data_IF_230463571274
#
_entry.id   IF_230463571274
#
_cell.length_a   1.000
_cell.length_b   1.000
_cell.length_c   1.000
_cell.angle_alpha   90.00
_cell.angle_beta   90.00
_cell.angle_gamma   90.00
#
_symmetry.space_group_name_H-M   'P 1'
#
loop_
_entity.id
_entity.type
_entity.pdbx_description
1 polymer ?
#
# COMPACT_ATOMS: atom_id res chain seq x y z
N UNK A 1 -25.35 21.60 39.73
CA UNK A 1 -24.36 21.75 39.14
C UNK A 1 -23.08 20.33 39.08
N UNK A 2 -22.70 19.79 38.05
CA UNK A 2 -22.20 18.37 38.19
C UNK A 2 -20.72 19.15 38.28
N UNK A 3 -20.30 17.93 39.49
CA UNK A 3 -18.73 17.68 39.48
C UNK A 3 -18.31 16.96 38.75
N UNK A 4 -17.46 17.92 37.67
CA UNK A 4 -16.81 16.92 36.58
C UNK A 4 -15.42 16.30 37.40
N UNK A 5 -15.10 14.98 37.01
CA UNK A 5 -13.91 14.36 37.71
C UNK A 5 -13.21 14.27 36.53
N UNK A 6 -11.92 14.19 38.05
CA UNK A 6 -10.95 15.22 37.09
C UNK A 6 -10.28 13.91 36.53
N UNK A 7 -9.19 14.22 35.34
CA UNK A 7 -8.88 13.01 34.65
C UNK A 7 -7.40 11.95 35.66
N UNK A 8 -7.89 10.90 35.21
CA UNK A 8 -7.02 9.65 35.64
C UNK A 8 -5.87 9.56 34.89
N UNK A 9 -4.76 10.62 35.26
CA UNK A 9 -3.56 10.23 35.03
C UNK A 9 -2.96 8.77 34.63
N UNK A 10 -2.53 8.23 33.69
CA UNK A 10 -1.89 7.01 33.47
C UNK A 10 -0.58 6.82 33.92
N UNK A 11 0.03 6.18 34.31
CA UNK A 11 1.58 5.98 34.49
C UNK A 11 2.59 6.02 32.53
N UNK A 12 1.71 6.02 32.17
CA UNK A 12 2.08 5.67 30.27
C UNK A 12 2.12 7.41 29.89
N UNK A 13 1.24 8.14 30.42
CA UNK A 13 0.96 9.58 30.10
C UNK A 13 2.14 10.56 30.31
N UNK A 14 2.91 9.86 32.04
CA UNK A 14 3.74 10.35 32.65
C UNK A 14 5.33 10.62 31.96
N UNK A 15 5.32 9.15 31.58
CA UNK A 15 6.37 7.95 31.37
C UNK A 15 7.56 9.19 30.20
N UNK A 16 6.86 9.84 29.24
CA UNK A 16 8.04 11.01 28.04
C UNK A 16 8.42 11.93 29.12
N UNK A 17 7.42 12.59 29.68
CA UNK A 17 8.05 13.98 30.46
C UNK A 17 9.36 13.29 31.41
N UNK A 18 8.77 12.29 32.21
CA UNK A 18 10.25 11.94 32.86
C UNK A 18 11.29 11.65 32.31
N UNK A 19 11.29 10.98 31.40
CA UNK A 19 11.98 10.18 30.47
C UNK A 19 12.89 11.53 29.89
N UNK A 20 11.92 12.84 29.60
CA UNK A 20 12.74 13.75 28.96
C UNK A 20 13.60 14.34 29.47
N UNK A 21 13.08 15.08 30.64
CA UNK A 21 13.46 15.39 31.98
C UNK A 21 15.29 14.42 32.44
N UNK A 22 15.15 13.43 32.74
CA UNK A 22 16.39 12.47 32.89
C UNK A 22 17.68 12.99 32.00
N UNK A 23 16.78 12.72 31.00
CA UNK A 23 18.34 13.12 29.69
C UNK A 23 18.52 14.24 29.89
N UNK A 24 17.77 15.54 30.06
CA UNK A 24 17.51 16.66 29.90
C UNK A 24 18.85 17.50 31.37
N UNK A 25 18.90 16.35 31.95
CA UNK A 25 19.57 16.88 33.36
C UNK A 25 20.65 15.67 33.44
N UNK A 26 20.82 15.42 32.16
CA UNK A 26 22.24 14.47 31.87
C UNK A 26 22.45 13.25 32.39
N UNK A 27 21.21 12.45 33.15
CA UNK A 27 21.06 11.67 33.97
C UNK A 27 20.92 10.23 33.33
N UNK A 28 21.34 9.91 32.01
CA UNK A 28 21.60 9.13 31.13
C UNK A 28 21.33 7.56 31.10
N UNK A 29 21.59 7.28 32.98
CA UNK A 29 22.25 5.97 33.19
C UNK A 29 20.37 5.25 33.87
N UNK A 30 19.84 6.67 34.52
CA UNK A 30 18.50 6.54 35.18
C UNK A 30 17.37 6.54 33.82
N UNK A 31 17.42 7.14 32.91
CA UNK A 31 16.82 7.08 31.67
C UNK A 31 16.75 5.95 31.03
N UNK A 32 17.92 5.22 30.99
CA UNK A 32 18.25 3.57 30.38
C UNK A 32 17.44 3.08 31.25
N UNK A 33 17.26 2.72 32.65
CA UNK A 33 16.91 2.11 34.05
C UNK A 33 15.44 2.16 33.93
N UNK A 34 14.76 3.39 33.34
CA UNK A 34 13.39 3.61 33.13
C UNK A 34 12.77 3.04 31.68
N UNK A 35 13.26 3.56 31.25
CA UNK A 35 13.23 2.57 29.61
C UNK A 35 13.56 1.03 29.80
N UNK A 36 14.22 0.29 30.14
CA UNK A 36 14.16 -0.84 30.68
C UNK A 36 13.07 -1.67 31.63
N UNK A 37 12.79 -0.92 32.22
CA UNK A 37 11.75 -1.17 33.49
C UNK A 37 10.55 -1.08 32.51
N UNK A 38 9.81 0.25 32.20
CA UNK A 38 8.54 0.46 31.48
C UNK A 38 8.21 -0.93 30.41
N UNK A 39 8.81 -1.81 30.04
CA UNK A 39 8.29 -2.68 28.75
C UNK A 39 7.82 -2.01 27.35
N UNK A 40 7.74 -0.85 27.64
CA UNK A 40 7.00 -0.26 26.43
C UNK A 40 7.83 -0.77 25.27
N UNK A 41 6.91 -1.42 24.08
CA UNK A 41 7.27 -1.83 22.77
C UNK A 41 8.10 -0.69 22.70
N UNK A 42 9.56 -1.07 21.92
CA UNK A 42 10.13 0.32 21.75
C UNK A 42 9.16 -0.23 20.06
N UNK A 43 8.25 0.49 19.24
CA UNK A 43 7.71 1.23 17.94
C UNK A 43 8.94 0.97 17.24
N UNK A 44 9.49 -0.31 16.90
CA UNK A 44 10.86 -0.54 16.31
C UNK A 44 10.68 0.17 15.22
N UNK A 45 11.21 1.42 14.71
CA UNK A 45 11.72 2.12 13.21
C UNK A 45 11.83 1.30 12.66
N UNK A 46 10.80 0.53 11.59
CA UNK A 46 10.90 -0.33 10.65
C UNK A 46 12.39 -0.59 9.80
N UNK A 47 12.95 -1.17 10.44
CA UNK A 47 14.39 -1.88 9.83
C UNK A 47 13.80 -1.41 8.00
N UNK A 48 14.57 -0.66 7.14
CA UNK A 48 14.01 -0.88 6.01
C UNK A 48 14.72 -1.95 5.58
N UNK A 49 14.10 -3.31 5.45
CA UNK A 49 15.17 -4.19 4.35
C UNK A 49 15.72 -3.43 3.14
N UNK A 50 16.95 -3.35 2.95
CA UNK A 50 17.71 -3.21 1.91
C UNK A 50 16.85 -2.91 1.10
N UNK A 51 16.26 -2.14 -0.32
CA UNK A 51 15.52 -2.00 -1.40
C UNK A 51 16.81 -2.88 -2.31
N UNK A 52 15.88 -3.90 -2.32
CA UNK A 52 16.51 -4.89 -3.89
C UNK A 52 16.92 -3.90 -4.80
N UNK A 53 18.12 -4.80 -5.58
CA UNK A 53 18.86 -3.82 -6.54
C UNK A 53 17.81 -4.03 -8.03
N UNK A 54 17.40 -2.93 -8.26
CA UNK A 54 16.61 -2.50 -9.20
C UNK A 54 17.18 -1.94 -10.37
N UNK A 55 17.24 -2.26 -11.84
CA UNK A 55 17.80 -1.83 -12.90
C UNK A 55 17.45 -0.38 -13.32
N UNK A 56 15.88 -0.34 -13.03
CA UNK A 56 15.69 0.95 -13.37
C UNK A 56 15.11 1.89 -12.50
N UNK A 57 15.48 3.07 -12.04
CA UNK A 57 15.09 4.03 -11.31
C UNK A 57 13.63 4.35 -11.12
N UNK A 58 12.85 4.30 -10.89
CA UNK A 58 11.46 4.19 -10.75
C UNK A 58 10.94 5.77 -10.24
N UNK A 59 12.01 6.72 -9.65
CA UNK A 59 12.10 7.48 -9.42
C UNK A 59 12.44 8.65 -10.21
N UNK A 60 13.50 8.41 -11.03
CA UNK A 60 13.93 9.32 -11.75
C UNK A 60 12.98 9.78 -13.28
N UNK A 61 12.36 7.69 -13.36
CA UNK A 61 11.52 8.22 -14.52
C UNK A 61 9.76 8.61 -14.46
N UNK A 62 9.84 8.51 -13.18
CA UNK A 62 8.32 8.97 -12.80
C UNK A 62 8.09 10.38 -13.00
N UNK A 63 9.55 11.19 -12.51
CA UNK A 63 9.56 12.78 -13.00
C UNK A 63 10.01 13.04 -14.54
N UNK A 64 9.50 12.49 -15.41
CA UNK A 64 10.06 12.33 -17.13
C UNK A 64 8.78 12.04 -17.28
N UNK A 65 8.13 11.70 -17.34
CA UNK A 65 6.23 11.54 -17.46
C UNK A 65 6.13 12.61 -17.96
N UNK A 66 5.97 13.32 -18.79
CA UNK A 66 5.05 14.23 -19.77
C UNK A 66 4.00 15.11 -19.71
N UNK A 67 2.78 14.14 -19.18
CA UNK A 67 1.06 14.05 -18.91
C UNK A 67 1.20 12.93 -17.50
N UNK A 68 0.37 13.75 -17.12
CA UNK A 68 0.05 13.05 -15.26
C UNK A 68 -1.45 11.93 -16.06
N UNK A 69 -1.89 12.07 -17.01
CA UNK A 69 -2.52 10.59 -17.57
C UNK A 69 -1.97 9.77 -18.12
N UNK A 70 -0.56 9.56 -18.18
CA UNK A 70 0.41 8.55 -18.81
C UNK A 70 1.36 7.98 -17.07
N UNK A 71 1.19 8.13 -16.06
CA UNK A 71 1.13 7.53 -15.03
C UNK A 71 0.30 6.25 -14.73
N UNK A 72 -0.93 6.32 -14.97
CA UNK A 72 -1.74 5.45 -14.67
C UNK A 72 -1.75 4.55 -16.09
N UNK A 73 -1.33 3.38 -16.38
CA UNK A 73 -0.87 2.41 -17.25
C UNK A 73 -1.68 0.80 -16.85
N UNK A 74 -2.90 1.27 -15.69
CA UNK A 74 -3.47 -0.19 -15.05
C UNK A 74 -4.60 -0.03 -16.24
N UNK A 75 -4.56 -1.63 -16.22
CA UNK A 75 -5.85 -2.48 -17.06
C UNK A 75 -7.75 -1.51 -16.85
N UNK A 76 -7.88 -1.43 -15.79
CA UNK A 76 -9.22 -0.85 -14.98
C UNK A 76 -8.84 1.16 -15.20
N UNK A 77 -7.81 1.46 -15.00
CA UNK A 77 -7.55 3.02 -15.42
C UNK A 77 -8.00 3.02 -17.17
N UNK A 78 -7.76 2.07 -17.91
CA UNK A 78 -7.77 2.83 -19.35
C UNK A 78 -8.77 1.56 -20.40
N UNK A 79 -9.69 0.60 -19.56
CA UNK A 79 -10.41 -0.53 -20.07
C UNK A 79 -12.14 -0.59 -19.28
N UNK A 80 -11.61 0.31 -17.68
CA UNK A 80 -12.89 -0.39 -16.56
C UNK A 80 -12.75 -1.40 -16.15
N UNK A 81 -13.64 -1.67 -15.69
CA UNK A 81 -13.99 -3.20 -15.12
C UNK A 81 -15.32 -3.91 -15.80
N UNK A 82 -16.36 -3.10 -16.93
CA UNK A 82 -17.44 -3.57 -17.33
C UNK A 82 -17.06 -4.96 -18.74
N UNK A 83 -15.85 -4.33 -18.98
CA UNK A 83 -15.08 -4.92 -20.72
C UNK A 83 -14.74 -6.84 -20.16
N UNK A 84 -15.03 -7.03 -21.39
CA UNK A 84 -14.87 -8.57 -21.95
C UNK A 84 -13.14 -9.00 -21.01
N UNK A 85 -12.52 -8.44 -21.16
CA UNK A 85 -10.95 -8.61 -20.29
C UNK A 85 -11.20 -8.42 -19.05
N UNK A 86 -11.73 -7.95 -18.10
CA UNK A 86 -11.97 -7.93 -16.50
C UNK A 86 -12.51 -8.57 -16.29
N UNK A 87 -14.10 -9.24 -16.71
CA UNK A 87 -14.52 -10.49 -16.16
C UNK A 87 -13.82 -11.67 -16.80
N UNK A 88 -13.14 -11.75 -17.89
CA UNK A 88 -12.80 -12.53 -18.40
C UNK A 88 -11.56 -13.18 -17.01
N UNK A 89 -10.69 -12.37 -16.73
CA UNK A 89 -9.46 -11.60 -15.81
C UNK A 89 -10.29 -12.92 -14.02
N UNK A 90 -11.18 -11.86 -13.85
CA UNK A 90 -12.30 -12.53 -12.45
C UNK A 90 -12.50 -14.10 -12.58
N UNK A 91 -12.37 -14.43 -13.74
CA UNK A 91 -12.81 -16.10 -13.56
C UNK A 91 -11.58 -16.87 -13.89
N UNK A 92 -10.30 -16.80 -14.84
CA UNK A 92 -9.13 -17.47 -15.13
C UNK A 92 -7.92 -16.93 -14.38
N UNK A 93 -8.40 -15.93 -13.32
CA UNK A 93 -7.00 -15.45 -12.31
C UNK A 93 -7.54 -16.59 -11.50
N UNK A 94 -8.17 -17.15 -10.90
CA UNK A 94 -8.21 -18.27 -10.28
C UNK A 94 -7.59 -20.01 -10.76
N UNK A 95 -7.44 -20.15 -11.88
CA UNK A 95 -7.05 -21.40 -12.27
C UNK A 95 -5.44 -20.95 -12.75
N UNK A 96 -4.60 -21.96 -12.50
CA UNK A 96 -3.14 -21.91 -13.03
C UNK A 96 -2.52 -23.13 -13.86
N UNK A 97 -1.44 -23.29 -14.41
CA UNK A 97 -0.90 -24.74 -14.97
C UNK A 97 -2.10 -24.86 -16.14
N UNK A 98 -1.94 -26.24 -15.98
CA UNK A 98 -2.54 -27.34 -17.26
C UNK A 98 -4.46 -26.92 -17.08
N UNK A 99 -4.56 -27.12 -15.92
CA UNK A 99 -6.52 -26.40 -15.97
C UNK A 99 -6.83 -24.44 -16.62
N UNK A 100 -5.26 -24.43 -16.57
CA UNK A 100 -6.13 -22.77 -17.32
C UNK A 100 -6.53 -23.11 -18.62
N UNK A 101 -5.93 -23.98 -19.54
CA UNK A 101 -5.87 -24.55 -20.84
C UNK A 101 -7.85 -25.18 -20.70
N UNK A 102 -8.27 -26.30 -20.30
CA UNK A 102 -9.73 -26.60 -20.05
C UNK A 102 -10.90 -25.30 -19.71
N UNK A 103 -10.21 -24.00 -18.93
CA UNK A 103 -10.94 -23.40 -18.41
C UNK A 103 -11.54 -22.02 -19.13
N UNK A 104 -10.43 -21.98 -19.72
CA UNK A 104 -10.27 -21.24 -20.96
C UNK A 104 -10.87 -21.22 -21.89
N UNK A 105 -10.41 -22.93 -22.81
CA UNK A 105 -11.46 -23.39 -24.04
C UNK A 105 -13.29 -23.30 -23.42
N UNK A 106 -13.46 -24.13 -21.71
CA UNK A 106 -14.97 -23.73 -21.40
C UNK A 106 -15.30 -22.51 -21.31
N UNK A 107 -14.48 -21.58 -20.87
CA UNK A 107 -15.30 -20.26 -20.60
C UNK A 107 -15.14 -19.64 -22.36
N UNK A 108 -14.66 -19.96 -23.37
CA UNK A 108 -14.60 -19.64 -25.21
C UNK A 108 -16.00 -20.34 -25.38
N UNK A 109 -16.18 -21.22 -25.07
CA UNK A 109 -17.16 -22.15 -25.27
C UNK A 109 -18.58 -21.77 -24.78
N UNK A 110 -18.95 -21.57 -23.43
CA UNK A 110 -20.07 -21.74 -22.89
C UNK A 110 -20.81 -20.06 -22.13
N UNK A 111 -20.36 -19.25 -22.42
CA UNK A 111 -20.49 -17.82 -22.28
C UNK A 111 -20.22 -16.66 -22.96
N UNK A 112 -20.22 -16.94 -24.42
CA UNK A 112 -19.46 -15.48 -24.82
C UNK A 112 -20.35 -14.04 -25.06
N UNK A 113 -20.83 -13.47 -23.88
CA UNK A 113 -21.30 -12.38 -23.80
C UNK A 113 -20.58 -11.89 -22.54
N UNK A 114 -19.26 -12.06 -21.59
CA UNK A 114 -18.70 -11.99 -20.98
C UNK A 114 -18.25 -10.45 -20.96
N UNK A 115 -19.02 -9.47 -21.44
CA UNK A 115 -18.65 -7.59 -21.10
C UNK A 115 -19.01 -7.70 -22.63
N UNK A 116 -18.43 -5.99 -22.53
CA UNK A 116 -18.82 -4.80 -23.69
C UNK A 116 -17.52 -5.16 -24.02
N UNK A 117 -17.62 -5.26 -25.73
CA UNK A 117 -16.28 -5.13 -26.74
C UNK A 117 -16.59 -3.58 -26.85
N UNK A 118 -15.77 -2.47 -26.65
CA UNK A 118 -15.49 -1.11 -26.93
C UNK A 118 -15.22 -1.55 -28.37
N UNK A 119 -15.18 -0.40 -28.83
CA UNK A 119 -14.90 -0.05 -30.00
C UNK A 119 -14.07 1.34 -29.79
N UNK A 120 -13.78 1.81 -28.63
CA UNK A 120 -13.10 3.17 -28.63
C UNK A 120 -11.63 2.81 -28.81
N UNK A 121 -10.96 4.23 -28.69
CA UNK A 121 -9.53 4.27 -28.94
C UNK A 121 -9.38 5.16 -27.28
N UNK A 122 -8.46 4.07 -26.60
CA UNK A 122 -7.57 3.83 -25.29
C UNK A 122 -5.76 4.83 -26.13
N UNK A 123 -5.79 5.51 -27.26
CA UNK A 123 -4.45 5.28 -27.60
C UNK A 123 -4.52 7.19 -27.24
N UNK A 124 -2.86 7.36 -26.45
CA UNK A 124 -2.39 8.60 -26.24
C UNK A 124 -2.22 9.17 -27.33
N UNK A 125 -2.21 10.32 -28.16
CA UNK A 125 -1.39 11.10 -29.38
C UNK A 125 -0.43 11.94 -28.68
N UNK A 126 0.65 12.01 -29.28
CA UNK A 126 1.85 13.08 -28.94
C UNK A 126 1.78 14.18 -30.03
N UNK A 127 1.85 15.34 -29.26
CA UNK A 127 2.09 16.80 -29.68
C UNK A 127 3.26 16.59 -30.51
N UNK A 128 3.43 17.15 -31.36
CA UNK A 128 4.88 17.09 -32.08
C UNK A 128 6.15 17.68 -31.25
#
# INVERSE_FOLDING_TARGET
MAVKKAPSVVASDVYPLIHALLVSSGMKAAAAALQKETKLVKVAGQSSGGVPFQRVDGEYWSQQIVDDSLRDNSYEGTFGSAGVGSKANNILIKVRGKDFTKAKNKGKRSTYMCGEISMASNSYKFDE
#
